data_IF_051539487518
#
_entry.id   IF_051539487518
#
_cell.length_a   1.000
_cell.length_b   1.000
_cell.length_c   1.000
_cell.angle_alpha   90.00
_cell.angle_beta   90.00
_cell.angle_gamma   90.00
#
_symmetry.space_group_name_H-M   'P 1'
#
loop_
_entity.id
_entity.type
_entity.pdbx_description
1 polymer ?
#
# COMPACT_ATOMS: atom_id res chain seq x y z
N UNK A 1 7.80 27.47 65.22
CA UNK A 1 8.39 27.30 66.59
C UNK A 1 7.21 26.44 67.27
N UNK A 2 7.42 25.42 67.72
CA UNK A 2 6.45 24.75 68.88
C UNK A 2 5.35 24.10 68.62
N UNK A 3 4.74 22.90 68.38
CA UNK A 3 4.62 21.64 68.68
C UNK A 3 3.27 21.60 69.40
N UNK A 4 2.17 20.63 69.48
CA UNK A 4 2.19 18.98 69.75
C UNK A 4 0.66 18.20 68.99
N UNK A 5 1.37 17.52 68.46
CA UNK A 5 0.98 15.92 68.73
C UNK A 5 -0.19 15.48 69.35
N UNK A 6 -1.09 14.58 68.82
CA UNK A 6 -1.41 13.29 69.25
C UNK A 6 -3.05 12.68 68.64
N UNK A 7 -3.22 11.23 68.17
CA UNK A 7 -4.77 10.73 68.08
C UNK A 7 -4.42 9.56 66.82
N UNK A 8 -4.10 8.62 67.31
CA UNK A 8 -4.22 7.26 66.79
C UNK A 8 -4.99 6.74 66.55
N UNK A 9 -5.50 6.08 65.57
CA UNK A 9 -6.37 4.64 65.34
C UNK A 9 -5.72 3.55 64.58
N UNK A 10 -5.55 2.26 64.93
CA UNK A 10 -5.26 0.90 64.43
C UNK A 10 -6.33 0.31 63.81
N UNK A 11 -6.46 -0.57 63.14
CA UNK A 11 -6.90 -1.70 62.82
C UNK A 11 -6.00 -2.53 62.61
N UNK A 12 -6.87 -3.79 63.64
CA UNK A 12 -6.46 -4.73 63.67
C UNK A 12 -6.31 -5.94 62.92
N UNK A 13 -5.09 -6.69 62.18
CA UNK A 13 -5.32 -8.25 61.65
C UNK A 13 -6.05 -8.74 60.89
N UNK A 14 -5.54 -9.17 59.73
CA UNK A 14 -5.25 -10.12 58.52
C UNK A 14 -4.13 -10.85 58.01
N UNK A 15 -4.27 -12.21 58.38
CA UNK A 15 -3.09 -12.60 57.81
C UNK A 15 -2.26 -12.43 56.84
N UNK A 16 -0.89 -12.24 57.04
CA UNK A 16 0.15 -12.33 55.53
C UNK A 16 0.17 -13.52 55.03
N UNK A 17 -0.65 -13.71 53.70
CA UNK A 17 -0.38 -14.66 52.95
C UNK A 17 0.56 -14.03 52.10
N UNK A 18 1.98 -14.53 51.99
CA UNK A 18 3.03 -14.35 51.01
C UNK A 18 4.64 -14.36 52.02
N UNK A 19 5.18 -15.21 51.55
CA UNK A 19 6.45 -16.14 52.67
C UNK A 19 7.87 -14.22 52.07
N UNK A 20 8.30 -13.64 52.98
CA UNK A 20 9.24 -12.26 52.94
C UNK A 20 10.72 -13.41 51.72
N UNK A 21 10.51 -14.06 51.40
CA UNK A 21 11.54 -14.56 50.01
C UNK A 21 11.29 -13.55 48.45
N UNK A 22 10.10 -13.12 48.57
CA UNK A 22 9.52 -12.49 47.09
C UNK A 22 9.43 -11.22 47.29
N UNK A 23 9.94 -10.01 47.86
CA UNK A 23 10.11 -8.79 47.63
C UNK A 23 10.89 -8.78 46.36
N UNK A 24 10.96 -9.09 45.13
CA UNK A 24 11.22 -8.12 44.08
C UNK A 24 10.39 -6.71 43.83
N UNK A 25 11.08 -6.24 43.73
CA UNK A 25 10.55 -4.61 43.85
C UNK A 25 9.79 -4.51 42.15
N UNK A 26 8.53 -4.65 41.58
CA UNK A 26 7.70 -4.29 40.81
C UNK A 26 8.09 -2.38 40.92
N UNK A 27 9.11 -2.01 40.65
CA UNK A 27 9.21 -0.71 40.14
C UNK A 27 8.41 -0.31 38.78
N UNK A 28 6.85 -0.10 39.12
CA UNK A 28 6.11 0.66 38.35
C UNK A 28 7.14 1.70 37.90
N UNK A 29 7.81 2.21 36.87
CA UNK A 29 8.01 3.38 36.42
C UNK A 29 7.04 3.68 35.79
N UNK A 30 6.46 5.01 36.64
CA UNK A 30 5.89 6.13 36.17
C UNK A 30 5.95 6.76 34.85
N UNK A 31 7.02 6.59 34.42
CA UNK A 31 7.30 7.16 32.94
C UNK A 31 7.56 6.13 32.20
N UNK A 32 6.23 6.39 31.07
CA UNK A 32 6.12 5.76 29.88
C UNK A 32 7.44 6.13 29.18
N UNK A 33 8.96 5.88 29.41
CA UNK A 33 10.07 6.57 28.69
C UNK A 33 9.71 5.39 27.45
N UNK A 34 8.57 6.50 26.42
CA UNK A 34 8.67 6.20 25.20
C UNK A 34 9.92 7.73 24.90
N UNK A 35 11.18 7.37 24.67
CA UNK A 35 11.92 8.28 23.92
C UNK A 35 11.11 8.72 22.51
N UNK A 36 10.70 10.11 22.56
CA UNK A 36 10.48 10.36 21.27
C UNK A 36 12.08 10.04 20.37
N UNK A 37 12.09 9.22 19.21
CA UNK A 37 13.22 9.07 18.13
C UNK A 37 13.63 9.87 18.00
N UNK A 38 15.12 10.20 18.81
CA UNK A 38 16.26 11.16 18.61
C UNK A 38 16.36 11.16 17.42
N UNK A 39 16.26 10.45 16.16
CA UNK A 39 16.51 10.65 14.57
C UNK A 39 15.85 10.19 13.85
N UNK A 40 15.12 11.24 13.02
CA UNK A 40 13.72 11.08 12.11
C UNK A 40 14.73 9.74 10.80
N UNK A 41 15.22 9.62 10.81
CA UNK A 41 15.63 8.79 10.18
C UNK A 41 15.88 6.97 10.53
N UNK A 42 15.22 6.37 11.33
CA UNK A 42 15.32 4.80 11.91
C UNK A 42 14.35 3.96 11.18
N UNK A 43 15.01 3.30 9.76
CA UNK A 43 14.58 3.00 9.05
C UNK A 43 15.63 1.99 8.22
N UNK A 44 15.47 0.82 7.75
CA UNK A 44 16.21 0.27 7.17
C UNK A 44 16.48 1.00 5.61
N UNK A 45 17.61 0.97 5.18
CA UNK A 45 18.21 2.17 4.00
C UNK A 45 19.57 1.18 3.29
N UNK A 46 19.36 0.94 2.04
CA UNK A 46 20.15 0.09 1.16
C UNK A 46 21.14 1.58 0.47
N UNK A 47 20.48 2.29 -0.18
CA UNK A 47 21.12 3.37 -1.04
C UNK A 47 20.64 4.13 -0.60
N UNK A 48 21.81 5.03 -0.42
CA UNK A 48 21.39 6.73 0.33
C UNK A 48 21.00 7.37 -0.47
N UNK A 49 19.84 8.60 -0.65
CA UNK A 49 19.27 9.81 -1.67
C UNK A 49 20.16 10.28 -2.25
N UNK A 50 21.60 9.96 -2.32
CA UNK A 50 22.62 10.52 -3.33
C UNK A 50 23.21 8.85 -4.14
N UNK A 51 22.27 8.48 -4.17
CA UNK A 51 23.06 6.82 -4.84
C UNK A 51 24.43 5.74 -4.44
N UNK A 52 24.89 6.43 -3.29
CA UNK A 52 25.98 5.85 -2.53
C UNK A 52 25.48 4.39 -1.64
N UNK A 53 25.61 3.25 -2.53
CA UNK A 53 25.62 1.76 -1.16
C UNK A 53 26.00 2.07 0.22
N UNK A 54 25.09 2.19 0.96
CA UNK A 54 25.36 1.67 2.75
C UNK A 54 25.13 -0.13 2.59
N UNK A 55 25.96 -0.46 3.92
CA UNK A 55 25.91 -1.52 3.88
C UNK A 55 24.81 -2.05 5.21
N UNK A 56 23.79 -2.69 4.61
CA UNK A 56 22.94 -2.81 5.91
C UNK A 56 22.44 -4.62 5.90
N UNK A 57 23.67 -5.16 6.87
CA UNK A 57 23.64 -6.62 7.02
C UNK A 57 21.99 -7.33 7.04
N UNK A 58 21.08 -6.66 7.72
CA UNK A 58 19.47 -6.97 7.89
C UNK A 58 18.97 -7.73 6.28
N UNK A 59 19.43 -7.04 5.03
CA UNK A 59 18.92 -6.53 3.75
C UNK A 59 19.91 -7.23 2.73
N UNK A 60 21.23 -7.39 2.93
CA UNK A 60 21.85 -7.31 1.86
C UNK A 60 22.57 -8.82 1.79
N UNK A 61 21.65 -9.88 2.23
CA UNK A 61 21.40 -11.08 2.11
C UNK A 61 20.72 -11.15 0.92
N UNK A 62 19.41 -10.87 0.69
CA UNK A 62 18.08 -10.75 0.21
C UNK A 62 18.42 -10.17 -1.26
N UNK A 63 19.43 -9.31 -1.70
CA UNK A 63 19.28 -8.09 -2.72
C UNK A 63 20.93 -8.58 -3.74
N UNK A 64 21.44 -9.65 -3.25
CA UNK A 64 22.73 -10.21 -3.82
C UNK A 64 22.73 -10.33 -5.11
N UNK A 65 21.63 -10.96 -5.79
CA UNK A 65 21.23 -10.98 -7.29
C UNK A 65 21.29 -10.24 -8.16
N UNK A 66 21.38 -8.77 -7.48
CA UNK A 66 20.52 -7.21 -8.06
C UNK A 66 21.78 -6.50 -8.59
N UNK A 67 22.43 -7.28 -9.74
CA UNK A 67 23.35 -6.41 -10.87
C UNK A 67 22.85 -5.69 -11.38
N UNK A 68 23.73 -4.60 -12.30
CA UNK A 68 23.78 -3.57 -13.18
C UNK A 68 21.97 -3.68 -14.38
N UNK A 69 21.95 -4.81 -14.76
CA UNK A 69 21.09 -4.84 -15.51
C UNK A 69 19.46 -5.27 -14.63
N UNK A 70 19.26 -6.16 -13.65
CA UNK A 70 18.48 -6.07 -12.99
C UNK A 70 18.23 -4.74 -12.34
N UNK A 71 19.01 -4.06 -11.64
CA UNK A 71 19.25 -2.24 -11.45
C UNK A 71 18.21 -1.59 -12.51
N UNK A 72 18.95 -1.69 -13.34
CA UNK A 72 18.28 -0.79 -14.96
C UNK A 72 16.63 -1.17 -15.18
N UNK A 73 16.38 -3.09 -14.91
CA UNK A 73 15.33 -2.83 -15.16
C UNK A 73 14.01 -2.49 -14.00
N UNK A 74 14.79 -1.71 -12.83
CA UNK A 74 13.92 -1.24 -11.68
C UNK A 74 13.49 0.32 -11.85
N UNK A 75 14.26 0.55 -12.71
CA UNK A 75 14.42 2.15 -12.98
C UNK A 75 13.43 2.18 -14.27
N UNK A 76 13.52 1.30 -15.33
CA UNK A 76 12.60 1.25 -16.21
C UNK A 76 11.02 1.16 -15.70
N UNK A 77 10.82 0.37 -15.08
CA UNK A 77 9.66 -0.24 -14.18
C UNK A 77 8.44 1.20 -13.69
N UNK A 78 10.17 1.36 -12.84
CA UNK A 78 9.42 2.91 -12.02
C UNK A 78 9.02 4.66 -13.08
N UNK A 79 9.99 4.53 -13.79
CA UNK A 79 9.78 5.27 -14.86
C UNK A 79 8.42 4.83 -15.86
N UNK A 80 8.21 3.76 -15.94
CA UNK A 80 6.95 3.36 -16.65
C UNK A 80 5.41 3.73 -16.04
N UNK A 81 5.23 3.44 -14.17
CA UNK A 81 4.93 3.56 -13.90
C UNK A 81 4.42 5.31 -13.93
N UNK A 82 5.65 5.60 -13.39
CA UNK A 82 5.42 7.51 -13.46
C UNK A 82 4.26 7.89 -14.26
N UNK A 83 5.45 7.43 -16.22
CA UNK A 83 4.27 7.71 -17.09
C UNK A 83 3.06 7.72 -17.10
N UNK A 84 3.03 6.80 -16.71
CA UNK A 84 1.11 6.05 -16.45
C UNK A 84 0.23 6.83 -15.62
N UNK A 85 0.72 7.57 -14.35
CA UNK A 85 0.56 8.36 -13.42
C UNK A 85 0.49 9.53 -13.88
N UNK A 86 1.20 10.04 -14.59
CA UNK A 86 0.92 11.63 -15.81
C UNK A 86 -0.18 11.07 -16.56
N UNK A 87 -0.53 10.10 -17.77
CA UNK A 87 -1.12 10.12 -18.46
C UNK A 87 -2.86 9.97 -17.37
N UNK A 88 -3.14 9.26 -16.64
CA UNK A 88 -3.76 9.50 -15.90
C UNK A 88 -5.11 10.40 -15.16
N UNK A 89 -3.78 11.14 -14.85
CA UNK A 89 -3.85 12.57 -14.16
C UNK A 89 -4.09 13.68 -15.22
N UNK A 90 -3.84 13.12 -16.97
CA UNK A 90 -3.96 14.34 -17.98
C UNK A 90 -5.25 14.27 -18.56
N UNK A 91 -5.70 12.54 -18.74
CA UNK A 91 -7.17 12.11 -18.66
C UNK A 91 -8.15 12.72 -18.01
N UNK A 92 -7.78 12.81 -16.46
CA UNK A 92 -8.70 13.05 -15.65
C UNK A 92 -9.09 14.64 -16.16
N UNK A 93 -8.17 15.43 -16.09
CA UNK A 93 -8.25 17.05 -16.29
C UNK A 93 -8.91 17.49 -17.42
N UNK A 94 -9.36 16.46 -19.04
CA UNK A 94 -9.91 16.19 -19.93
C UNK A 94 -11.04 15.74 -19.95
N UNK A 95 -11.33 14.98 -18.93
CA UNK A 95 -12.92 14.55 -18.24
C UNK A 95 -12.82 13.20 -19.06
N UNK A 96 -11.99 12.36 -19.43
CA UNK A 96 -11.80 11.19 -19.96
C UNK A 96 -12.07 10.53 -18.58
N UNK A 97 -11.81 10.59 -17.66
CA UNK A 97 -11.75 9.63 -16.26
C UNK A 97 -12.88 10.48 -15.17
N UNK A 98 -13.37 9.29 -14.37
CA UNK A 98 -14.02 10.64 -13.38
C UNK A 98 -13.22 10.85 -12.17
N UNK A 99 -12.33 10.03 -11.84
CA UNK A 99 -11.13 10.14 -10.68
C UNK A 99 -10.08 9.59 -11.26
N UNK A 100 -8.81 10.04 -10.72
CA UNK A 100 -7.44 9.22 -10.00
C UNK A 100 -6.91 9.30 -9.11
N UNK A 101 -6.33 8.83 -8.87
CA UNK A 101 -5.05 8.39 -7.42
C UNK A 101 -3.32 9.10 -7.86
N UNK A 102 -3.28 9.57 -8.13
CA UNK A 102 -2.05 9.81 -8.57
C UNK A 102 -0.96 9.12 -7.34
N UNK A 103 0.19 8.50 -8.15
CA UNK A 103 1.40 7.69 -7.37
C UNK A 103 2.36 8.16 -7.11
N UNK A 104 2.87 9.65 -7.78
CA UNK A 104 3.93 10.70 -7.92
C UNK A 104 4.79 10.51 -6.15
N UNK A 105 6.19 9.45 -6.68
CA UNK A 105 7.08 9.33 -5.32
C UNK A 105 6.82 8.37 -4.46
N UNK A 106 5.81 7.07 -5.03
CA UNK A 106 5.43 5.89 -3.67
C UNK A 106 6.35 4.62 -5.13
N UNK A 107 6.94 5.43 -6.40
CA UNK A 107 7.51 3.87 -6.99
C UNK A 107 8.09 2.74 -6.26
N UNK A 108 9.06 3.59 -5.91
CA UNK A 108 10.14 2.27 -5.70
C UNK A 108 9.33 1.78 -4.52
N UNK A 109 8.48 1.86 -3.66
CA UNK A 109 7.27 1.53 -2.69
C UNK A 109 6.36 -0.14 -3.40
N UNK A 110 6.19 0.22 -5.08
CA UNK A 110 5.40 -0.31 -5.24
C UNK A 110 6.10 -1.07 -6.03
N UNK A 111 7.24 -0.78 -6.81
CA UNK A 111 7.84 -1.89 -8.15
C UNK A 111 9.06 -2.69 -6.75
N UNK A 112 9.41 -2.19 -6.35
CA UNK A 112 10.31 -2.96 -5.25
C UNK A 112 9.77 -3.86 -4.35
N UNK A 113 8.16 -3.66 -3.98
CA UNK A 113 7.94 -5.20 -3.34
C UNK A 113 6.49 -6.03 -4.63
N UNK A 114 6.23 -5.44 -5.83
CA UNK A 114 5.45 -6.23 -6.52
C UNK A 114 6.87 -7.05 -7.41
N UNK A 115 7.91 -6.60 -7.48
CA UNK A 115 8.88 -7.63 -8.57
C UNK A 115 9.60 -8.05 -7.18
N UNK A 116 8.65 -8.30 -5.89
CA UNK A 116 9.73 -9.23 -4.70
C UNK A 116 8.77 -10.43 -5.41
N UNK A 117 7.55 -10.50 -5.52
CA UNK A 117 6.33 -11.47 -4.92
C UNK A 117 6.63 -12.68 -6.36
N UNK A 118 6.45 -13.39 -5.54
CA UNK A 118 6.25 -14.92 -6.99
C UNK A 118 4.52 -14.68 -7.51
N UNK A 119 4.71 -16.05 -8.76
CA UNK A 119 3.38 -15.52 -9.49
C UNK A 119 1.93 -15.96 -8.59
N UNK A 120 2.17 -17.55 -7.70
CA UNK A 120 1.11 -17.78 -6.63
C UNK A 120 0.97 -16.69 -5.95
N UNK A 121 1.88 -16.00 -5.31
CA UNK A 121 1.09 -14.99 -4.14
C UNK A 121 -0.22 -14.28 -4.42
N UNK A 122 -1.18 -13.66 -3.67
CA UNK A 122 -2.17 -13.55 -4.16
C UNK A 122 -2.33 -12.02 -3.21
N UNK A 123 -2.65 -11.29 -4.36
CA UNK A 123 -1.99 -9.53 -3.81
C UNK A 123 -3.86 -8.45 -3.44
N UNK A 124 -3.83 -8.05 -2.58
CA UNK A 124 -4.78 -7.27 -1.83
C UNK A 124 -4.36 -5.80 -2.03
N UNK A 125 -4.91 -5.21 -3.32
CA UNK A 125 -4.69 -3.56 -3.67
C UNK A 125 -5.34 -2.56 -2.43
N UNK A 126 -5.42 -1.70 -1.89
CA UNK A 126 -6.31 -0.63 -2.09
C UNK A 126 -6.71 0.26 -3.24
N UNK A 127 -6.34 1.49 -3.24
CA UNK A 127 -6.68 2.42 -4.60
C UNK A 127 -5.37 2.65 -5.55
N UNK A 128 -4.41 2.56 -5.00
CA UNK A 128 -3.21 3.42 -5.79
C UNK A 128 -2.07 1.93 -5.87
N UNK A 129 -2.49 1.36 -5.82
CA UNK A 129 -1.28 0.19 -6.36
C UNK A 129 -1.07 -0.38 -7.92
N UNK A 130 -1.10 1.14 -8.74
CA UNK A 130 -1.05 0.96 -9.82
C UNK A 130 0.19 0.36 -10.37
N UNK A 131 1.52 0.79 -10.00
CA UNK A 131 2.89 -0.28 -9.94
C UNK A 131 2.80 -1.55 -9.57
N UNK A 132 2.36 -1.95 -8.68
CA UNK A 132 1.94 -3.15 -8.27
C UNK A 132 1.36 -4.07 -9.25
N UNK A 133 0.10 -3.53 -9.95
CA UNK A 133 -0.86 -4.09 -10.94
C UNK A 133 0.12 -4.21 -12.22
N UNK A 134 1.07 -2.83 -12.57
CA UNK A 134 1.81 -3.22 -13.64
C UNK A 134 2.92 -4.25 -13.43
N UNK A 135 3.59 -4.92 -12.02
CA UNK A 135 4.25 -5.89 -12.26
C UNK A 135 3.73 -7.09 -12.35
N UNK A 136 2.26 -7.45 -11.87
CA UNK A 136 1.17 -9.22 -12.37
C UNK A 136 1.16 -8.36 -13.66
N UNK A 137 1.54 -7.57 -14.82
CA UNK A 137 1.30 -7.40 -16.49
C UNK A 137 -0.19 -6.96 -16.36
N UNK A 138 -1.14 -6.40 -15.91
CA UNK A 138 -1.86 -5.92 -15.93
C UNK A 138 -1.94 -4.89 -16.90
N UNK A 139 -3.05 -4.94 -18.30
CA UNK A 139 -2.49 -3.79 -19.29
C UNK A 139 -3.10 -2.62 -18.62
N UNK A 140 -2.30 -0.97 -18.72
CA UNK A 140 -2.41 0.37 -18.13
C UNK A 140 -3.84 0.75 -18.53
N UNK A 141 -4.81 0.14 -19.82
CA UNK A 141 -5.65 0.14 -20.39
C UNK A 141 -6.91 -0.28 -19.43
N UNK A 142 -6.57 -1.68 -18.83
CA UNK A 142 -7.43 -2.32 -17.92
C UNK A 142 -7.46 -1.18 -16.47
N UNK A 143 -5.98 -0.85 -16.18
CA UNK A 143 -6.34 -0.34 -14.73
C UNK A 143 -7.01 1.21 -14.95
N UNK A 144 -6.97 1.64 -15.73
CA UNK A 144 -7.73 3.12 -16.03
C UNK A 144 -9.56 2.89 -16.40
N UNK A 145 -9.89 1.63 -16.90
CA UNK A 145 -11.39 1.70 -17.14
C UNK A 145 -12.27 2.19 -15.65
N UNK A 146 -11.48 1.56 -14.52
CA UNK A 146 -12.39 1.18 -13.35
C UNK A 146 -12.45 2.52 -13.31
N UNK A 147 -11.49 4.08 -13.75
CA UNK A 147 -11.38 5.16 -13.17
C UNK A 147 -12.30 5.97 -14.40
N UNK A 148 -12.28 5.49 -15.79
CA UNK A 148 -13.02 5.80 -16.25
C UNK A 148 -14.67 5.89 -16.09
N UNK A 149 -15.16 5.37 -14.86
CA UNK A 149 -16.90 4.35 -14.66
C UNK A 149 -17.37 3.26 -15.53
N UNK A 150 -16.18 3.11 -16.81
CA UNK A 150 -16.93 1.89 -17.64
C UNK A 150 -16.99 0.64 -17.09
N UNK A 151 -16.00 -0.10 -16.26
CA UNK A 151 -16.20 -1.33 -15.71
C UNK A 151 -15.99 -1.37 -14.31
N UNK A 152 -16.78 -2.07 -13.37
CA UNK A 152 -16.69 -2.18 -12.23
C UNK A 152 -15.15 -2.55 -11.59
N UNK A 153 -15.01 -3.19 -12.38
CA UNK A 153 -13.09 -3.58 -12.15
C UNK A 153 -12.25 -3.86 -13.52
N UNK A 154 -11.01 -3.70 -13.55
CA UNK A 154 -10.00 -3.47 -14.61
C UNK A 154 -9.68 -4.68 -15.12
N UNK A 155 -9.62 -6.15 -14.24
CA UNK A 155 -9.40 -7.47 -14.60
C UNK A 155 -10.02 -8.89 -13.73
N UNK A 156 -9.57 -9.83 -14.31
CA UNK A 156 -10.37 -11.11 -13.43
C UNK A 156 -9.29 -11.11 -12.47
N UNK A 157 -9.29 -11.19 -11.16
CA UNK A 157 -8.21 -11.56 -10.04
C UNK A 157 -7.66 -12.51 -9.68
N UNK A 158 -8.43 -13.77 -10.51
CA UNK A 158 -7.38 -14.96 -10.44
C UNK A 158 -6.39 -15.55 -11.90
N UNK A 159 -7.12 -14.65 -12.74
CA UNK A 159 -5.81 -14.82 -13.69
C UNK A 159 -4.73 -13.93 -13.72
N UNK A 160 -4.40 -13.16 -12.15
CA UNK A 160 -3.07 -12.03 -12.41
C UNK A 160 -2.99 -12.51 -10.84
N UNK A 161 -3.58 -13.11 -9.72
CA UNK A 161 -3.18 -13.40 -8.22
C UNK A 161 -3.64 -11.94 -7.46
N UNK A 162 -4.27 -11.13 -8.18
CA UNK A 162 -4.56 -9.95 -7.41
C UNK A 162 -5.98 -9.56 -7.66
N UNK A 163 -6.45 -9.17 -6.37
CA UNK A 163 -7.53 -9.00 -6.05
C UNK A 163 -8.06 -7.28 -6.31
N UNK A 164 -8.94 -7.32 -7.35
CA UNK A 164 -9.52 -5.78 -7.53
C UNK A 164 -9.16 -4.68 -6.90
N UNK A 165 -9.09 -3.57 -6.99
CA UNK A 165 -8.79 -2.49 -6.30
C UNK A 165 -10.07 -1.82 -5.42
N UNK A 166 -9.22 -2.06 -3.83
CA UNK A 166 -10.51 -1.66 -2.70
C UNK A 166 -10.41 -0.54 -2.38
N UNK A 167 -11.62 0.20 -2.37
CA UNK A 167 -11.94 1.86 -1.70
C UNK A 167 -12.54 1.77 -1.06
N UNK A 168 -12.92 0.68 -0.01
CA UNK A 168 -13.22 1.09 1.36
C UNK A 168 -11.73 0.69 2.13
N UNK A 169 -11.43 1.53 2.60
CA UNK A 169 -10.13 1.35 3.50
C UNK A 169 -10.07 0.90 4.68
N UNK A 170 -8.82 -0.51 4.33
CA UNK A 170 -8.86 -1.04 5.37
C UNK A 170 -9.43 -2.45 5.10
N UNK A 171 -10.26 -2.67 4.32
CA UNK A 171 -11.45 -4.06 4.19
C UNK A 171 -10.66 -4.93 3.64
N UNK A 172 -9.53 -4.84 2.76
CA UNK A 172 -8.45 -5.42 2.02
C UNK A 172 -7.65 -6.22 2.89
N UNK A 173 -7.31 -6.00 4.14
CA UNK A 173 -6.81 -6.32 5.29
C UNK A 173 -7.24 -7.72 5.41
N UNK A 174 -8.28 -7.39 6.05
CA UNK A 174 -9.25 -8.59 6.82
C UNK A 174 -9.44 -9.63 5.82
N UNK A 175 -9.84 -9.41 4.17
CA UNK A 175 -9.54 -10.04 2.75
C UNK A 175 -8.70 -10.99 2.85
N UNK A 176 -7.36 -10.19 2.98
CA UNK A 176 -5.90 -11.18 3.00
C UNK A 176 -5.48 -11.82 3.88
N UNK A 177 -6.13 -11.45 5.36
CA UNK A 177 -6.01 -12.45 6.68
C UNK A 177 -6.70 -13.79 6.13
N UNK A 178 -8.30 -13.79 5.93
CA UNK A 178 -9.01 -14.96 5.30
C UNK A 178 -8.23 -15.94 4.86
N UNK A 179 -8.12 -15.04 3.07
CA UNK A 179 -7.70 -15.73 1.78
C UNK A 179 -6.17 -16.76 2.51
N UNK A 180 -5.02 -16.09 2.87
CA UNK A 180 -4.21 -16.53 3.61
C UNK A 180 -4.45 -17.37 4.71
N UNK A 181 -5.35 -17.55 5.45
CA UNK A 181 -5.98 -18.28 6.75
C UNK A 181 -5.79 -19.81 5.64
N UNK A 182 -6.97 -19.45 4.67
CA UNK A 182 -7.26 -20.53 3.81
C UNK A 182 -6.03 -21.08 2.93
N UNK A 183 -5.05 -20.61 2.65
CA UNK A 183 -3.68 -21.17 1.59
C UNK A 183 -2.75 -21.92 2.50
N UNK A 184 -2.78 -21.44 4.00
CA UNK A 184 -2.46 -22.27 5.08
C UNK A 184 -2.76 -23.14 5.41
N UNK A 185 -4.22 -23.68 5.14
CA UNK A 185 -4.93 -24.65 5.68
C UNK A 185 -5.40 -25.75 4.34
N UNK A 186 -4.77 -25.31 2.79
CA UNK A 186 -4.43 -26.06 1.81
C UNK A 186 -3.27 -26.74 1.49
N UNK A 187 -2.18 -26.07 2.84
CA UNK A 187 -0.69 -26.76 2.70
C UNK A 187 -0.11 -25.39 1.25
N UNK A 188 -0.64 -24.43 1.33
CA UNK A 188 -0.17 -23.86 -0.27
C UNK A 188 1.68 -23.55 0.49
N UNK A 189 2.36 -23.10 -0.72
CA UNK A 189 3.89 -22.35 -0.02
C UNK A 189 3.49 -20.83 -0.76
N UNK A 190 2.10 -20.71 -1.02
CA UNK A 190 1.96 -19.41 -1.44
C UNK A 190 1.45 -17.94 -0.29
N UNK A 191 2.30 -17.03 -0.09
CA UNK A 191 1.53 -16.16 0.51
C UNK A 191 0.22 -14.91 -0.14
N UNK A 192 -0.10 -14.13 0.96
CA UNK A 192 -0.77 -13.07 0.55
C UNK A 192 0.11 -11.73 1.14
N UNK A 193 -0.15 -10.90 0.22
CA UNK A 193 0.39 -9.07 0.63
C UNK A 193 -0.96 -8.51 0.37
N UNK A 194 -1.46 -7.51 1.55
CA UNK A 194 -1.91 -6.38 1.68
C UNK A 194 -1.57 -5.24 1.61
N UNK A 195 -1.70 -4.10 0.75
CA UNK A 195 -1.39 -3.14 0.65
C UNK A 195 -2.55 -1.78 1.12
N UNK A 196 -1.89 -0.95 2.04
CA UNK A 196 -2.63 0.26 2.44
C UNK A 196 -1.86 1.23 3.02
N UNK A 197 -2.54 2.64 2.98
CA UNK A 197 -1.56 3.92 3.35
C UNK A 197 -1.52 4.11 4.95
N UNK A 198 -0.72 4.97 5.62
CA UNK A 198 -1.00 5.44 6.91
C UNK A 198 -2.52 5.14 7.42
N UNK A 199 -3.05 6.37 6.78
CA UNK A 199 -4.25 6.29 7.65
C UNK A 199 -4.82 5.58 7.37
N UNK A 200 -5.00 4.66 6.43
CA UNK A 200 -5.78 2.87 7.15
C UNK A 200 -5.19 2.31 8.25
N UNK A 201 -4.44 2.87 8.66
CA UNK A 201 -4.08 2.05 9.53
C UNK A 201 -4.89 2.71 11.47
N UNK A 202 -5.66 3.31 11.12
CA UNK A 202 -6.46 3.98 12.18
C UNK A 202 -7.72 3.56 11.79
N UNK A 203 -8.23 2.80 10.60
CA UNK A 203 -9.39 1.85 11.05
C UNK A 203 -9.19 0.50 11.60
N UNK A 204 -10.84 0.03 12.06
CA UNK A 204 -10.48 -1.43 12.90
C UNK A 204 -10.06 -2.52 12.36
N UNK A 205 -10.63 -2.80 10.49
CA UNK A 205 -10.73 -3.67 9.97
C UNK A 205 -8.76 -3.91 9.83
N UNK A 206 -7.59 -3.16 10.00
CA UNK A 206 -6.64 -3.30 10.14
C UNK A 206 -6.36 -3.88 11.35
N UNK A 207 -6.31 -3.22 12.54
CA UNK A 207 -6.01 -4.09 13.50
C UNK A 207 -6.93 -5.27 13.42
N UNK A 208 -7.96 -5.46 13.19
CA UNK A 208 -8.28 -6.89 13.50
C UNK A 208 -7.64 -7.63 12.62
N UNK A 209 -7.69 -7.75 11.34
CA UNK A 209 -6.59 -8.61 10.49
C UNK A 209 -5.20 -8.84 11.23
N UNK A 210 -4.48 -7.93 11.60
CA UNK A 210 -3.13 -8.24 12.28
C UNK A 210 -3.41 -9.52 13.90
N UNK A 211 -5.10 -9.01 14.43
CA UNK A 211 -5.53 -10.22 15.25
C UNK A 211 -5.25 -11.14 14.97
N UNK A 212 -5.89 -11.25 13.64
CA UNK A 212 -6.54 -12.51 12.96
C UNK A 212 -5.05 -13.48 12.92
N UNK A 213 -4.49 -13.22 11.48
CA UNK A 213 -3.34 -13.11 11.02
C UNK A 213 -2.59 -13.72 12.25
N UNK A 214 -2.15 -12.90 12.91
CA UNK A 214 -1.48 -13.51 14.48
C UNK A 214 -1.61 -14.94 14.89
N UNK A 215 -3.03 -14.60 15.29
CA UNK A 215 -3.57 -16.13 16.10
C UNK A 215 -3.60 -17.17 15.36
N UNK A 216 -3.63 -17.05 13.60
CA UNK A 216 -4.01 -18.07 12.89
C UNK A 216 -2.64 -18.88 12.28
N UNK A 217 -1.53 -17.78 12.47
CA UNK A 217 -0.33 -17.41 11.98
C UNK A 217 -0.14 -17.75 10.67
N UNK A 218 -1.33 -17.09 9.88
CA UNK A 218 -1.66 -16.58 8.43
C UNK A 218 -0.07 -16.15 7.88
N UNK A 219 0.23 -17.00 6.27
CA UNK A 219 1.06 -16.48 5.48
C UNK A 219 0.74 -15.08 5.00
N UNK A 220 0.94 -14.14 5.60
CA UNK A 220 0.12 -12.93 5.03
C UNK A 220 1.40 -11.55 5.23
N UNK A 221 2.12 -11.01 4.28
CA UNK A 221 2.58 -9.43 4.52
C UNK A 221 1.41 -8.45 4.60
N UNK A 222 1.53 -7.63 5.71
CA UNK A 222 0.57 -6.16 5.67
C UNK A 222 2.19 -5.28 5.05
N UNK A 223 1.32 -4.64 4.33
CA UNK A 223 2.25 -3.55 3.77
C UNK A 223 1.82 -2.12 3.25
N UNK A 224 2.50 -1.39 4.26
CA UNK A 224 1.74 -0.12 4.35
C UNK A 224 2.92 1.09 4.20
N UNK A 225 2.39 1.77 3.15
CA UNK A 225 3.05 2.80 2.31
C UNK A 225 2.45 4.40 3.33
N UNK A 226 3.28 4.54 4.12
CA UNK A 226 3.53 5.51 4.93
C UNK A 226 4.15 6.87 3.92
N UNK A 227 2.95 7.45 3.66
CA UNK A 227 3.15 8.94 2.82
C UNK A 227 3.20 9.74 3.44
N UNK A 228 3.13 10.04 4.88
CA UNK A 228 2.61 11.07 5.45
C UNK A 228 1.46 11.73 5.48
N UNK A 229 -0.06 11.41 4.34
CA UNK A 229 -0.61 12.51 4.24
C UNK A 229 -1.99 11.10 4.05
N UNK A 230 -3.04 11.53 4.73
CA UNK A 230 -4.33 10.99 4.40
C UNK A 230 -5.04 11.95 4.64
N UNK A 231 -5.61 11.74 2.90
CA UNK A 231 -6.08 13.13 2.53
C UNK A 231 -5.23 14.47 2.80
N UNK A 232 -5.49 14.94 3.91
CA UNK A 232 -5.15 16.56 4.45
C UNK A 232 -4.39 16.35 5.50
N UNK A 233 -4.72 15.40 6.06
CA UNK A 233 -4.53 14.86 7.75
C UNK A 233 -2.96 14.47 7.89
N UNK A 234 -2.31 14.92 8.36
CA UNK A 234 -0.41 14.61 8.78
C UNK A 234 -0.66 13.35 9.67
N UNK A 235 0.52 12.18 9.35
CA UNK A 235 0.56 11.03 9.70
C UNK A 235 0.75 11.18 11.66
N UNK A 236 1.11 12.32 12.02
CA UNK A 236 1.37 12.76 13.39
C UNK A 236 -0.08 12.94 13.53
N UNK A 237 -1.06 13.16 12.92
CA UNK A 237 -2.33 13.08 13.60
C UNK A 237 -2.95 11.75 14.31
N UNK A 238 -2.86 11.26 12.93
CA UNK A 238 -3.30 9.30 12.82
C UNK A 238 -2.57 9.06 13.75
N UNK A 239 -1.23 8.70 14.12
CA UNK A 239 -0.44 7.35 15.56
C UNK A 239 0.73 8.69 15.49
N UNK A 240 0.88 8.23 16.82
CA UNK A 240 2.34 8.68 17.47
C UNK A 240 3.51 7.07 17.58
N UNK A 241 4.94 7.65 17.32
CA UNK A 241 5.87 6.72 17.19
C UNK A 241 5.59 6.27 15.67
N UNK A 242 6.71 5.15 14.99
CA UNK A 242 6.61 4.15 14.36
C UNK A 242 5.63 3.42 13.80
N UNK A 243 4.62 3.00 12.75
CA UNK A 243 3.38 2.70 12.43
C UNK A 243 4.20 1.40 12.38
N UNK A 244 5.40 0.41 12.43
CA UNK A 244 5.63 -0.55 12.25
C UNK A 244 5.58 -1.10 13.90
N UNK A 245 6.09 -0.49 14.51
CA UNK A 245 5.75 -0.90 16.42
C UNK A 245 4.50 -1.08 17.02
N UNK A 246 3.53 -0.90 16.01
CA UNK A 246 1.91 -1.30 16.50
C UNK A 246 1.73 -2.82 16.19
N UNK A 247 2.37 -2.60 14.46
CA UNK A 247 2.23 -4.25 14.51
C UNK A 247 3.11 -5.41 15.22
N UNK A 248 4.31 -4.98 15.80
CA UNK A 248 4.83 -5.84 16.97
C UNK A 248 4.02 -6.19 17.80
N UNK A 249 3.38 -4.81 18.44
CA UNK A 249 2.22 -5.55 19.33
C UNK A 249 1.42 -6.09 19.17
N UNK A 250 0.80 -6.16 18.52
CA UNK A 250 0.09 -7.79 17.98
C UNK A 250 0.80 -9.29 17.21
N UNK A 251 2.31 -8.79 17.74
CA UNK A 251 3.15 -10.42 17.46
C UNK A 251 3.66 -10.27 16.21
N UNK A 252 3.84 -9.71 15.16
CA UNK A 252 3.99 -9.90 13.84
C UNK A 252 5.51 -9.13 13.33
N UNK A 253 6.12 -10.31 13.08
CA UNK A 253 7.57 -9.64 12.60
C UNK A 253 7.83 -8.26 11.53
N UNK A 254 8.23 -7.18 11.88
CA UNK A 254 8.21 -5.90 11.41
C UNK A 254 9.57 -5.08 10.50
N UNK A 255 9.32 -4.85 9.77
CA UNK A 255 10.28 -4.25 8.88
C UNK A 255 9.77 -2.70 8.13
N UNK A 256 10.96 -1.41 9.06
CA UNK A 256 10.71 -0.48 8.54
C UNK A 256 11.76 0.03 7.50
N UNK A 257 11.17 0.54 6.14
CA UNK A 257 12.17 0.70 5.23
C UNK A 257 12.03 2.05 4.64
N UNK A 258 13.20 2.70 3.93
CA UNK A 258 12.58 3.97 3.40
C UNK A 258 12.24 3.54 1.81
N UNK A 259 11.07 3.94 1.81
CA UNK A 259 9.93 3.42 0.73
C UNK A 259 10.52 4.23 -0.50
N UNK A 260 11.65 4.86 -0.27
CA UNK A 260 11.70 5.76 -1.98
C UNK A 260 13.35 4.52 -2.05
N UNK A 261 13.73 3.56 -1.90
CA UNK A 261 14.97 2.91 -1.84
C UNK A 261 14.25 1.65 -2.29
N UNK A 262 14.34 1.80 -3.66
CA UNK A 262 13.93 0.44 -4.02
C UNK A 262 14.38 -0.94 -3.82
N UNK A 263 15.19 -1.27 -3.59
CA UNK A 263 16.48 -2.39 -3.21
C UNK A 263 16.31 -2.47 -2.01
N UNK A 264 15.97 -1.40 -1.00
CA UNK A 264 15.47 -1.73 0.43
C UNK A 264 14.40 -2.19 0.40
N UNK A 265 13.08 -1.65 -0.01
CA UNK A 265 11.78 -2.39 -0.50
C UNK A 265 11.53 -3.50 -1.00
N UNK A 266 12.34 -4.24 -1.91
CA UNK A 266 12.50 -5.41 -2.44
C UNK A 266 13.65 -6.16 -1.07
N UNK A 267 14.31 -5.67 -0.84
CA UNK A 267 14.85 -6.83 0.47
C UNK A 267 14.08 -7.34 0.97
N UNK A 268 13.60 -6.16 2.07
CA UNK A 268 12.93 -6.29 3.01
C UNK A 268 11.19 -7.49 2.62
N UNK A 269 10.65 -7.26 1.45
CA UNK A 269 9.53 -7.27 0.58
C UNK A 269 9.96 -9.33 0.84
N UNK A 270 11.04 -9.56 0.51
CA UNK A 270 11.91 -11.17 -0.05
C UNK A 270 11.93 -11.66 1.70
N UNK A 271 12.34 -10.80 2.50
CA UNK A 271 12.80 -10.92 3.57
C UNK A 271 11.43 -11.43 4.24
N UNK A 272 10.29 -10.47 4.27
CA UNK A 272 9.03 -11.02 5.13
C UNK A 272 8.21 -11.98 4.65
N UNK A 273 8.51 -11.96 2.87
CA UNK A 273 7.52 -13.24 1.84
C UNK A 273 8.57 -14.56 2.69
N UNK A 274 9.53 -14.67 2.81
CA UNK A 274 10.82 -15.91 3.35
C UNK A 274 10.02 -15.88 4.05
N UNK A 275 9.62 -14.99 5.73
CA UNK A 275 9.48 -15.18 6.89
C UNK A 275 8.17 -15.85 6.97
N UNK A 276 7.12 -15.50 6.32
CA UNK A 276 5.82 -15.35 6.59
C UNK A 276 5.63 -17.11 5.87
N UNK A 277 6.68 -17.62 4.96
CA UNK A 277 6.31 -19.06 3.99
C UNK A 277 6.97 -20.19 5.10
N UNK A 278 8.00 -19.62 5.82
CA UNK A 278 8.33 -20.56 6.96
C UNK A 278 7.39 -21.08 7.87
N UNK A 279 5.94 -20.43 8.08
CA UNK A 279 5.06 -20.40 9.20
C UNK A 279 5.44 -19.87 10.38
N UNK A 280 6.48 -18.85 10.26
CA UNK A 280 6.77 -17.76 11.49
C UNK A 280 6.25 -17.20 11.96
N UNK A 281 5.10 -16.53 11.51
CA UNK A 281 3.97 -16.08 11.29
C UNK A 281 3.37 -14.52 10.26
N UNK A 282 2.94 -14.10 10.66
CA UNK A 282 2.21 -12.63 9.50
C UNK A 282 3.53 -11.70 9.57
N UNK A 283 3.97 -11.15 8.70
CA UNK A 283 5.12 -9.84 9.06
C UNK A 283 4.39 -8.44 8.49
N UNK A 284 4.73 -7.15 8.81
CA UNK A 284 4.66 -5.79 8.28
C UNK A 284 5.90 -5.08 7.68
N UNK A 285 5.79 -4.38 6.65
CA UNK A 285 6.26 -3.59 6.24
C UNK A 285 5.72 -2.13 6.52
N UNK A 286 6.79 -1.54 7.44
CA UNK A 286 6.32 0.04 7.06
C UNK A 286 7.38 0.50 5.65
N UNK A 287 6.51 0.93 4.57
CA UNK A 287 7.65 1.46 3.48
C UNK A 287 7.49 3.58 3.69
N UNK A 288 8.73 4.37 4.37
CA UNK A 288 8.73 5.30 3.99
C UNK A 288 8.65 6.33 3.35
N UNK A 289 7.85 6.99 2.38
CA UNK A 289 7.63 7.26 1.70
C UNK A 289 7.05 8.75 1.47
N UNK A 290 6.69 9.66 0.48
CA UNK A 290 5.94 10.61 0.43
C UNK A 290 5.27 10.39 -0.84
N UNK A 291 3.62 11.21 -0.73
CA UNK A 291 3.16 11.69 -1.96
C UNK A 291 3.33 12.55 -2.30
N UNK A 292 4.32 12.93 -3.36
CA UNK A 292 4.11 14.40 -3.95
C UNK A 292 3.33 14.79 -4.22
N UNK A 293 2.35 13.85 -5.28
CA UNK A 293 1.02 14.64 -5.68
C UNK A 293 -0.34 14.90 -5.46
N UNK A 294 -1.09 15.11 -5.40
CA UNK A 294 -2.35 15.38 -5.00
C UNK A 294 -3.10 13.75 -4.43
N UNK A 295 -3.77 14.33 -2.99
CA UNK A 295 -4.61 12.67 -2.79
C UNK A 295 -5.34 11.77 -4.01
N UNK A 296 -6.33 12.54 -4.58
CA UNK A 296 -6.69 12.01 -6.06
C UNK A 296 -6.50 13.46 -6.95
N UNK A 297 -7.39 13.32 -8.00
CA UNK A 297 -7.05 14.91 -8.78
C UNK A 297 -8.60 15.55 -8.19
N UNK A 298 -9.28 15.07 -7.43
CA UNK A 298 -10.53 15.98 -6.52
C UNK A 298 -9.94 16.68 -5.58
N UNK A 299 -8.56 16.92 -5.27
CA UNK A 299 -8.06 17.26 -4.09
C UNK A 299 -6.71 18.20 -4.36
N UNK A 300 -7.03 19.58 -3.69
CA UNK A 300 -5.67 20.54 -3.99
C UNK A 300 -4.56 20.38 -2.74
N UNK A 301 -3.04 20.17 -3.17
CA UNK A 301 -2.38 19.69 -1.65
C UNK A 301 -1.53 21.44 -0.74
N UNK A 302 -2.16 22.29 -2.00
CA UNK A 302 -1.64 23.68 -1.56
C UNK A 302 -1.89 24.26 -0.26
N UNK A 303 -3.09 23.67 0.01
CA UNK A 303 -3.95 23.83 1.46
C UNK A 303 -3.40 23.44 2.43
N UNK A 304 -2.82 22.16 2.92
CA UNK A 304 -2.35 21.65 3.97
C UNK A 304 -0.99 21.33 3.66
N UNK A 305 -0.09 21.24 2.60
CA UNK A 305 0.64 20.95 2.81
C UNK A 305 2.02 22.01 2.47
N UNK A 306 3.15 21.80 3.72
CA UNK A 306 4.12 22.90 2.80
C UNK A 306 4.62 22.89 1.76
N UNK A 307 5.67 23.40 1.16
CA UNK A 307 6.43 23.44 -0.14
C UNK A 307 7.84 23.47 0.29
N UNK A 308 8.25 23.69 1.31
CA UNK A 308 9.40 23.01 1.82
C UNK A 308 9.45 21.96 1.84
N UNK A 309 8.64 20.94 2.50
CA UNK A 309 8.69 19.69 2.85
C UNK A 309 8.60 18.71 1.20
N UNK A 310 7.45 19.64 0.56
CA UNK A 310 7.87 18.67 -0.92
C UNK A 310 8.76 19.20 -1.39
N UNK A 311 9.81 20.15 -1.57
CA UNK A 311 11.35 19.93 -1.81
C UNK A 311 12.14 19.10 -1.37
N UNK A 312 12.02 18.77 0.07
CA UNK A 312 13.04 17.99 1.16
C UNK A 312 12.50 16.38 0.17
N UNK A 313 11.29 15.81 -0.09
CA UNK A 313 11.34 14.87 -0.66
C UNK A 313 11.31 14.60 -2.35
N UNK A 314 11.28 15.74 -2.80
CA UNK A 314 11.91 15.39 -3.63
C UNK A 314 13.36 15.74 -4.12
N UNK A 315 13.89 16.19 -3.74
CA UNK A 315 15.41 15.73 -3.46
C UNK A 315 16.01 14.23 -2.83
N UNK A 316 14.74 13.33 -2.68
CA UNK A 316 14.63 11.63 -2.10
C UNK A 316 13.85 10.94 -3.47
N UNK A 317 13.89 11.55 -4.41
CA UNK A 317 13.04 10.88 -5.68
C UNK A 317 13.77 9.24 -6.02
N UNK A 318 13.17 8.44 -5.73
CA UNK A 318 13.51 6.65 -6.54
C UNK A 318 14.22 7.14 -7.36
N UNK A 319 13.66 7.71 -8.70
CA UNK A 319 14.05 7.04 -10.14
C UNK A 319 15.72 8.09 -9.54
N UNK A 320 15.73 9.40 -9.12
CA UNK A 320 17.23 9.95 -9.56
C UNK A 320 18.31 9.34 -8.40
N UNK A 321 17.46 8.67 -6.94
CA UNK A 321 18.35 7.90 -6.17
C UNK A 321 19.02 6.43 -7.36
N UNK A 322 18.42 5.66 -7.91
CA UNK A 322 18.84 4.57 -8.59
C UNK A 322 19.50 4.74 -9.65
N UNK A 323 19.35 6.32 -10.29
CA UNK A 323 20.17 6.86 -11.62
C UNK A 323 21.42 6.83 -11.55
N UNK A 324 21.61 7.87 -10.30
CA UNK A 324 22.98 8.01 -9.69
C UNK A 324 23.64 6.36 -8.73
N UNK A 325 23.56 5.81 -8.46
CA UNK A 325 23.45 4.22 -8.15
C UNK A 325 24.10 3.52 -9.21
N UNK A 326 23.31 3.67 -10.42
CA UNK A 326 23.83 3.27 -11.45
C UNK A 326 25.17 3.77 -12.32
N UNK A 327 25.11 5.08 -12.15
CA UNK A 327 26.17 5.84 -12.28
C UNK A 327 27.35 5.74 -11.63
N UNK A 328 27.37 5.50 -10.46
CA UNK A 328 28.06 5.05 -9.62
C UNK A 328 29.00 3.63 -9.71
N UNK A 329 27.95 2.65 -10.24
CA UNK A 329 28.42 1.45 -10.75
C UNK A 329 29.18 1.38 -12.29
N UNK A 330 29.02 2.62 -13.12
CA UNK A 330 29.94 2.40 -14.14
C UNK A 330 28.28 2.07 -15.34
N UNK A 331 27.32 2.15 -15.10
CA UNK A 331 26.16 1.92 -16.12
C UNK A 331 26.14 3.09 -16.87
N UNK A 332 26.09 2.50 -18.42
CA UNK A 332 25.55 3.76 -19.35
C UNK A 332 24.19 4.28 -19.10
N UNK A 333 24.20 5.61 -18.74
CA UNK A 333 23.15 6.13 -18.29
C UNK A 333 22.40 7.11 -19.10
N UNK A 334 23.16 7.18 -20.48
CA UNK A 334 22.41 7.17 -21.92
C UNK A 334 21.70 6.61 -22.76
N UNK A 335 22.12 5.32 -22.49
CA UNK A 335 21.59 4.06 -23.32
C UNK A 335 20.60 3.60 -21.90
N UNK A 336 20.58 3.65 -21.22
CA UNK A 336 19.56 3.40 -20.05
C UNK A 336 18.32 4.44 -20.42
N UNK A 337 18.92 5.88 -20.52
CA UNK A 337 17.71 7.05 -20.70
C UNK A 337 16.64 6.77 -22.09
N UNK A 338 17.94 6.19 -23.15
CA UNK A 338 17.20 5.65 -24.45
C UNK A 338 16.02 4.82 -24.30
N UNK A 339 16.72 3.49 -23.84
CA UNK A 339 15.53 2.61 -23.25
C UNK A 339 14.51 2.63 -22.52
N UNK A 340 14.60 3.80 -21.62
CA UNK A 340 13.52 3.91 -20.82
C UNK A 340 12.44 4.82 -21.42
N UNK A 341 12.88 5.93 -22.28
CA UNK A 341 12.12 6.76 -23.13
C UNK A 341 10.88 5.69 -23.78
N UNK A 342 11.98 4.62 -24.51
CA UNK A 342 11.03 4.11 -25.55
C UNK A 342 9.98 3.01 -24.50
N UNK A 343 10.64 2.53 -23.45
CA UNK A 343 9.89 1.82 -23.09
C UNK A 343 8.56 2.42 -22.04
N UNK A 344 8.68 3.81 -22.01
CA UNK A 344 7.61 4.46 -21.16
C UNK A 344 6.56 4.88 -22.36
N UNK A 345 7.24 5.49 -23.68
CA UNK A 345 6.34 5.49 -24.69
C UNK A 345 5.68 4.84 -25.35
N UNK A 346 6.16 3.17 -25.36
CA UNK A 346 5.78 1.85 -25.76
C UNK A 346 4.10 1.53 -24.87
N UNK A 347 4.37 1.83 -23.77
CA UNK A 347 3.63 1.39 -22.81
C UNK A 347 2.76 3.09 -22.59
N UNK A 348 3.12 4.15 -22.61
CA UNK A 348 1.95 4.77 -22.92
C UNK A 348 1.43 4.90 -24.40
N UNK A 349 2.11 4.30 -25.21
CA UNK A 349 1.59 4.04 -26.98
C UNK A 349 -0.26 3.81 -26.59
N UNK A 350 -1.18 4.13 -27.40
CA UNK A 350 -2.50 3.91 -27.58
C UNK A 350 -3.08 4.16 -26.09
N UNK A 351 -2.69 4.38 -25.28
CA UNK A 351 -3.22 4.45 -24.07
C UNK A 351 -4.43 5.50 -24.00
N UNK A 352 -4.14 6.69 -25.07
CA UNK A 352 -4.94 7.53 -24.66
C UNK A 352 -6.22 7.37 -25.64
N UNK A 353 -5.81 6.69 -26.54
CA UNK A 353 -6.96 6.12 -27.53
C UNK A 353 -7.82 5.40 -27.02
N UNK A 354 -7.59 4.71 -26.52
CA UNK A 354 -8.31 3.21 -26.09
C UNK A 354 -9.17 3.65 -24.69
N UNK A 355 -9.15 4.71 -24.29
CA UNK A 355 -9.29 5.45 -22.96
C UNK A 355 -10.64 6.39 -23.52
N UNK A 356 -10.51 7.69 -24.88
CA UNK A 356 -11.28 7.82 -25.33
C UNK A 356 -12.19 7.32 -26.56
N UNK A 357 -11.84 6.12 -26.77
CA UNK A 357 -12.70 5.54 -27.70
C UNK A 357 -13.08 4.33 -27.15
N UNK A 358 -13.22 4.31 -25.71
CA UNK A 358 -14.15 2.76 -24.94
C UNK A 358 -15.30 3.17 -24.36
N UNK A 359 -16.16 2.53 -25.13
CA UNK A 359 -17.53 2.68 -25.39
C UNK A 359 -18.16 2.66 -23.59
N UNK A 360 -19.17 3.48 -23.59
CA UNK A 360 -20.00 3.65 -21.81
C UNK A 360 -20.70 1.84 -21.95
N UNK A 361 -20.59 1.53 -20.43
CA UNK A 361 -21.44 0.20 -20.54
C UNK A 361 -22.89 0.44 -21.08
N UNK A 362 -23.23 -0.60 -20.77
CA UNK A 362 -25.36 -0.59 -21.52
C UNK A 362 -25.78 -1.02 -20.48
N UNK A 363 -26.47 0.14 -20.41
CA UNK A 363 -27.73 -0.16 -19.15
C UNK A 363 -28.00 -1.49 -18.49
N UNK A 364 -28.08 -2.62 -19.22
CA UNK A 364 -27.83 -4.11 -18.56
C UNK A 364 -27.10 -4.50 -17.85
N UNK A 365 -25.55 -3.88 -17.75
CA UNK A 365 -24.89 -4.18 -17.10
C UNK A 365 -25.29 -4.27 -15.98
N UNK A 366 -25.78 -2.92 -15.27
CA UNK A 366 -25.86 -2.64 -13.92
C UNK A 366 -26.78 -3.78 -13.18
N UNK A 367 -27.33 -4.70 -13.88
CA UNK A 367 -28.28 -6.08 -13.12
C UNK A 367 -27.24 -7.13 -13.28
N UNK A 368 -26.06 -7.18 -14.46
CA UNK A 368 -25.23 -8.43 -14.18
C UNK A 368 -23.98 -8.49 -13.20
N UNK A 369 -23.74 -9.87 -12.81
CA UNK A 369 -23.27 -10.27 -11.87
C UNK A 369 -23.02 -9.81 -10.31
N UNK A 370 -24.95 -9.62 -10.47
CA UNK A 370 -25.04 -9.05 -8.76
C UNK A 370 -25.40 -10.78 -8.15
N UNK A 371 -25.78 -11.36 -8.44
CA UNK A 371 -25.41 -12.59 -8.13
C UNK A 371 -24.64 -13.64 -8.76
N UNK A 372 -24.67 -14.98 -8.28
CA UNK A 372 -24.18 -15.73 -9.48
C UNK A 372 -25.25 -16.77 -9.82
N UNK A 373 -26.23 -16.58 -10.09
CA UNK A 373 -27.01 -17.66 -10.71
C UNK A 373 -28.21 -16.12 -11.13
N UNK A 374 -29.59 -16.63 -11.89
CA UNK A 374 -30.26 -15.61 -12.09
C UNK A 374 -31.13 -15.28 -11.06
N UNK A 375 -31.51 -13.92 -11.14
CA UNK A 375 -32.60 -13.51 -9.92
C UNK A 375 -33.94 -12.84 -10.11
N UNK A 376 -34.97 -13.41 -9.93
CA UNK A 376 -36.33 -13.17 -10.74
C UNK A 376 -36.36 -11.43 -10.45
N UNK A 377 -36.18 -10.98 -9.05
CA UNK A 377 -36.52 -10.06 -8.69
C UNK A 377 -35.23 -8.53 -9.82
N UNK A 378 -33.74 -9.17 -9.54
CA UNK A 378 -33.40 -8.43 -10.79
C UNK A 378 -33.90 -8.36 -12.29
N UNK A 379 -34.31 -9.72 -12.51
CA UNK A 379 -34.75 -9.61 -13.76
C UNK A 379 -36.04 -8.97 -14.19
N UNK A 380 -36.97 -8.57 -13.02
CA UNK A 380 -37.96 -7.88 -13.19
C UNK A 380 -37.94 -6.32 -13.10
N UNK A 381 -36.75 -5.93 -12.38
CA UNK A 381 -36.31 -4.66 -12.35
C UNK A 381 -35.42 -4.09 -13.41
N UNK A 382 -34.34 -4.97 -14.32
CA UNK A 382 -34.18 -5.25 -15.74
C UNK A 382 -35.05 -4.66 -16.73
N UNK A 383 -35.91 -5.69 -16.86
CA UNK A 383 -36.91 -5.26 -17.38
C UNK A 383 -37.80 -4.01 -17.57
N UNK A 384 -37.85 -3.96 -16.53
CA UNK A 384 -39.06 -2.45 -15.97
C UNK A 384 -38.20 -1.05 -16.35
N UNK A 385 -36.86 -1.15 -16.57
CA UNK A 385 -35.89 -0.35 -16.78
C UNK A 385 -36.10 -0.30 -18.01
N UNK A 386 -35.50 -0.99 -18.65
CA UNK A 386 -35.56 -1.17 -20.57
C UNK A 386 -36.88 -0.54 -21.05
N UNK A 387 -38.08 -1.07 -20.17
CA UNK A 387 -39.33 -0.42 -20.94
C UNK A 387 -39.73 1.23 -20.26
N UNK A 388 -39.22 1.10 -19.42
CA UNK A 388 -38.40 2.96 -18.87
C UNK A 388 -38.04 3.45 -20.01
N UNK A 389 -37.16 2.92 -20.21
CA UNK A 389 -35.88 4.02 -21.31
C UNK A 389 -36.38 3.85 -23.15
N UNK A 390 -37.48 2.61 -23.12
CA UNK A 390 -37.75 2.48 -24.67
C UNK A 390 -39.14 3.63 -24.78
N UNK A 391 -39.75 4.04 -23.92
CA UNK A 391 -40.12 5.25 -23.47
C UNK A 391 -39.96 6.60 -24.07
N UNK A 392 -38.68 6.91 -23.74
CA UNK A 392 -38.63 7.91 -24.02
C UNK A 392 -37.93 8.30 -25.63
N UNK A 393 -37.30 6.88 -26.23
CA UNK A 393 -37.74 6.81 -27.72
C UNK A 393 -37.87 7.26 -28.36
N UNK A 394 -39.34 6.33 -28.11
CA UNK A 394 -40.75 6.75 -28.92
C UNK A 394 -41.35 7.89 -28.78
N UNK A 395 -40.90 8.61 -27.35
CA UNK A 395 -41.39 10.20 -27.07
C UNK A 395 -40.29 11.21 -28.23
N UNK A 396 -38.97 10.61 -28.58
CA UNK A 396 -38.22 11.59 -28.93
C UNK A 396 -38.28 11.47 -31.13
N UNK A 397 -38.94 9.96 -31.28
CA UNK A 397 -39.70 9.91 -32.62
C UNK A 397 -40.85 10.59 -32.46
N UNK A 398 -41.71 10.69 -31.90
CA UNK A 398 -42.88 11.25 -31.96
C UNK A 398 -42.87 12.85 -32.11
N UNK A 399 -41.86 13.37 -31.34
CA UNK A 399 -41.22 15.23 -31.67
C UNK A 399 -40.40 15.35 -32.75
N UNK A 400 -40.38 14.68 -33.63
CA UNK A 400 -39.66 14.40 -34.71
C UNK A 400 -40.96 14.92 -36.14
#
# INVERSE_FOLDING_TARGET
MRLRLAGALRPTGMPRLFPQSMQRMLTVSLTFDSPAPEETENYLQVVAPDGTRRPCPELDEWVKDLDVPALEKLYIDMACIRRLDMEGTALQRQGELGLWAPLLGQEASQIGSGRALEHDDFIFPSYREHGVAYCRGIDPHDLLRMWRGAAPSGWNPYEVNMANQQIVIGAQTLHAAGYAMGLKFDGSQAAAIAYFGDGATSQGDVSEAMVFAASYQAPVVFFCQNNHWAISEPVSTQTTGYIADRAAGFGLATWRVDGNDVIAVMAATRAALAHVRTGSGPAFIEAVTYRMGAHTTADDPTRYRDALELEEWAAKDPLDRIAAHLGGLGADLEELKQRTEKATNDMAAGLREAITSMPDPEVEDLFTNVYSHPHPRLDEQRENYANYLSGFAQEAEAAK
#
